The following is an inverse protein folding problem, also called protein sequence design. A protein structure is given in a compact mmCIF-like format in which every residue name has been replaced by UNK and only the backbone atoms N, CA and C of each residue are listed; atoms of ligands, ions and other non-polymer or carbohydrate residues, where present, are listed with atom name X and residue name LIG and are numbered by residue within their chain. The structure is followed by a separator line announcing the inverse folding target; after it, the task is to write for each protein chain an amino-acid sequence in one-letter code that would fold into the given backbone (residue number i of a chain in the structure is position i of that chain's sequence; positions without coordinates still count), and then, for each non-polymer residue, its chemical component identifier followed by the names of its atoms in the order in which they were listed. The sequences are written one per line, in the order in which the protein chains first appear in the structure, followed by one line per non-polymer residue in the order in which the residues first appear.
data_IF_831177644895
#
_entry.id   IF_831177644895
#
_cell.length_a   1.000
_cell.length_b   1.000
_cell.length_c   1.000
_cell.angle_alpha   90.00
_cell.angle_beta   90.00
_cell.angle_gamma   90.00
#
_symmetry.space_group_name_H-M   'P 1'
#
loop_
_entity.id
_entity.type
_entity.pdbx_description
1 polymer ?
#
# COMPACT_ATOMS: atom_id res chain seq x y z
N UNK A 1 2.34 -3.19 -22.07
CA UNK A 1 1.48 -1.85 -22.42
C UNK A 1 1.94 -0.60 -23.34
N UNK A 2 1.23 -0.05 -23.51
CA UNK A 2 1.27 1.08 -24.65
C UNK A 2 2.27 2.35 -23.93
N UNK A 3 3.32 2.52 -24.42
CA UNK A 3 4.36 3.29 -24.39
C UNK A 3 4.01 4.93 -24.48
N UNK A 4 2.88 4.96 -24.77
CA UNK A 4 2.56 6.65 -25.83
C UNK A 4 1.51 7.01 -24.42
N UNK A 5 1.27 6.53 -23.57
CA UNK A 5 0.46 6.99 -22.23
C UNK A 5 0.93 7.49 -20.64
N UNK A 6 2.67 7.13 -20.61
CA UNK A 6 3.50 7.57 -19.40
C UNK A 6 2.89 9.07 -19.04
N UNK A 7 2.61 9.60 -17.82
CA UNK A 7 3.06 10.76 -17.70
C UNK A 7 4.00 11.37 -17.74
N UNK A 8 3.72 12.83 -18.14
CA UNK A 8 4.96 13.68 -19.05
C UNK A 8 6.11 14.23 -17.33
N UNK A 9 5.90 13.38 -16.44
CA UNK A 9 6.92 13.78 -15.20
C UNK A 9 6.96 12.85 -15.10
N UNK A 10 9.04 12.49 -15.35
CA UNK A 10 9.82 10.81 -15.33
C UNK A 10 9.65 10.21 -13.63
N UNK A 11 8.78 11.14 -12.68
CA UNK A 11 9.01 10.64 -11.21
C UNK A 11 7.47 9.42 -11.53
N UNK A 12 6.50 10.11 -11.88
CA UNK A 12 5.15 9.78 -12.21
C UNK A 12 5.19 8.53 -12.89
N UNK A 13 6.27 8.35 -14.72
CA UNK A 13 6.24 7.45 -15.32
C UNK A 13 6.78 5.81 -14.84
N UNK A 14 7.71 6.40 -13.30
CA UNK A 14 8.43 5.45 -12.48
C UNK A 14 7.48 4.71 -11.92
N UNK A 15 6.43 5.41 -10.90
CA UNK A 15 5.45 5.53 -10.27
C UNK A 15 4.68 4.25 -10.87
N UNK A 16 4.06 4.69 -12.30
CA UNK A 16 3.55 3.42 -12.90
C UNK A 16 4.00 2.07 -13.10
N UNK A 17 5.13 2.42 -13.50
CA UNK A 17 6.14 0.82 -13.62
C UNK A 17 6.79 -0.09 -12.55
N UNK A 18 6.35 0.99 -11.59
CA UNK A 18 6.72 0.22 -10.36
C UNK A 18 5.22 -0.98 -9.97
N UNK A 19 4.17 -0.17 -9.91
CA UNK A 19 3.18 -0.53 -9.77
C UNK A 19 2.74 -2.00 -10.29
N UNK A 20 2.87 -1.61 -11.88
CA UNK A 20 3.23 -3.34 -12.53
C UNK A 20 4.11 -4.24 -12.27
N UNK A 21 5.54 -3.56 -12.05
CA UNK A 21 6.41 -4.50 -11.22
C UNK A 21 6.00 -4.88 -10.03
N UNK A 22 5.05 -4.37 -9.26
CA UNK A 22 4.32 -5.13 -7.89
C UNK A 22 3.37 -6.07 -8.14
N UNK A 23 3.00 -5.75 -9.55
CA UNK A 23 0.87 -6.42 -9.62
C UNK A 23 1.96 -7.84 -10.42
N UNK A 24 3.45 -7.94 -11.01
CA UNK A 24 3.28 -9.04 -11.72
C UNK A 24 4.45 -10.07 -10.40
N UNK A 25 4.78 -9.63 -9.31
CA UNK A 25 5.47 -10.11 -8.38
C UNK A 25 7.02 -9.59 -9.30
N UNK A 26 7.56 -8.90 -9.66
CA UNK A 26 8.84 -8.85 -9.75
C UNK A 26 9.55 -7.31 -8.91
N UNK A 27 9.49 -7.99 -7.96
CA UNK A 27 10.28 -7.32 -6.88
C UNK A 27 11.67 -6.75 -7.46
N UNK A 28 12.46 -7.61 -7.48
CA UNK A 28 13.86 -6.71 -8.12
C UNK A 28 13.75 -5.92 -8.58
N UNK A 29 13.19 -5.91 -9.91
CA UNK A 29 12.84 -4.85 -10.74
C UNK A 29 11.92 -3.49 -10.34
N UNK A 30 10.88 -3.84 -9.31
CA UNK A 30 10.34 -2.49 -8.59
C UNK A 30 11.37 -1.84 -7.44
N UNK A 31 12.09 -2.67 -6.77
CA UNK A 31 13.25 -2.33 -6.06
C UNK A 31 14.12 -1.00 -7.14
N UNK A 32 14.65 -1.55 -8.22
CA UNK A 32 15.55 -0.87 -9.16
C UNK A 32 14.97 0.84 -9.45
N UNK A 33 13.52 0.26 -9.64
CA UNK A 33 12.99 1.20 -10.33
C UNK A 33 12.58 2.61 -9.24
N UNK A 34 12.31 1.84 -8.09
CA UNK A 34 12.42 3.23 -6.84
C UNK A 34 13.77 3.84 -6.48
N UNK A 35 14.96 3.02 -6.56
CA UNK A 35 15.69 3.82 -6.73
C UNK A 35 16.35 4.97 -7.90
N UNK A 36 15.92 3.95 -8.99
CA UNK A 36 16.07 5.76 -10.18
C UNK A 36 14.88 6.50 -9.72
N UNK A 37 13.72 6.47 -9.19
CA UNK A 37 12.74 7.90 -9.02
C UNK A 37 13.57 8.46 -7.71
N UNK A 38 13.80 7.66 -6.82
CA UNK A 38 14.61 8.46 -5.43
C UNK A 38 15.58 9.16 -6.25
N UNK A 39 16.49 8.91 -6.72
CA UNK A 39 17.62 9.30 -7.92
C UNK A 39 17.02 11.03 -8.48
N UNK A 40 16.20 10.56 -8.89
CA UNK A 40 15.22 11.97 -9.75
C UNK A 40 14.98 13.23 -8.94
N UNK A 41 14.14 12.74 -7.98
CA UNK A 41 13.52 13.37 -6.82
C UNK A 41 13.93 13.13 -5.09
N UNK A 42 14.67 13.98 -4.87
CA UNK A 42 15.29 13.27 -2.61
C UNK A 42 13.75 13.75 -2.39
N UNK A 43 12.98 14.57 -2.67
CA UNK A 43 11.16 14.86 -1.67
C UNK A 43 10.28 13.69 -1.99
N UNK A 44 10.65 12.83 -1.53
CA UNK A 44 9.87 11.39 -2.16
C UNK A 44 8.91 10.99 -1.18
N UNK A 45 8.81 11.98 -0.08
CA UNK A 45 7.96 11.77 1.12
C UNK A 45 6.29 11.03 0.18
N UNK A 46 6.04 11.50 -0.22
CA UNK A 46 4.93 11.25 -1.13
C UNK A 46 5.00 9.43 -2.12
N UNK A 47 5.99 9.07 -2.01
CA UNK A 47 6.26 7.53 -2.37
C UNK A 47 6.59 6.67 -1.52
N UNK A 48 7.08 6.98 -0.27
CA UNK A 48 7.41 6.67 0.63
C UNK A 48 6.17 4.83 0.92
N UNK A 49 5.13 5.38 0.23
CA UNK A 49 4.45 3.89 0.06
C UNK A 49 4.78 2.89 -0.66
N UNK A 50 5.78 2.93 -1.58
CA UNK A 50 6.43 1.97 -2.44
C UNK A 50 7.63 0.88 -1.63
N UNK A 51 8.56 1.60 -0.89
CA UNK A 51 9.41 0.58 -0.17
C UNK A 51 8.18 -0.45 1.03
N UNK A 52 7.49 0.20 1.38
CA UNK A 52 6.40 -0.18 1.93
C UNK A 52 5.90 -1.75 1.51
N UNK A 53 5.56 -1.55 0.27
CA UNK A 53 4.53 -2.17 -0.47
C UNK A 53 5.79 -3.39 -0.90
N UNK A 54 6.63 -2.75 -1.16
CA UNK A 54 7.96 -4.17 -1.75
C UNK A 54 8.52 -4.83 -0.43
N UNK A 55 8.62 -4.15 0.62
CA UNK A 55 8.60 -4.75 1.85
C UNK A 55 7.75 -5.89 2.50
N UNK A 56 6.45 -5.30 2.43
CA UNK A 56 5.36 -6.21 2.89
C UNK A 56 5.37 -7.40 1.64
N UNK A 57 5.78 -7.49 0.74
CA UNK A 57 5.14 -8.54 -0.47
C UNK A 57 7.03 -9.46 -0.51
N UNK A 58 7.76 -9.08 0.03
CA UNK A 58 9.07 -9.58 0.21
C UNK A 58 8.61 -10.32 1.49
N UNK A 59 7.95 -9.82 2.05
CA UNK A 59 7.70 -10.34 3.91
C UNK A 59 8.54 -10.17 4.91
N UNK A 60 8.98 -8.78 4.39
CA UNK A 60 10.21 -7.92 5.49
C UNK A 60 9.09 -7.11 6.39
N UNK A 61 7.99 -7.78 7.11
CA UNK A 61 6.90 -6.91 7.35
C UNK A 61 7.34 -6.37 8.80
N UNK A 62 8.70 -6.58 9.20
CA UNK A 62 9.30 -5.25 10.06
C UNK A 62 9.95 -4.47 9.90
N UNK A 63 10.30 -4.45 8.68
CA UNK A 63 10.91 -3.39 7.78
C UNK A 63 9.71 -2.50 7.12
N UNK A 64 8.96 -3.13 6.70
CA UNK A 64 7.42 -2.62 6.21
C UNK A 64 6.74 -1.57 7.31
N UNK A 65 7.05 -2.31 8.57
CA UNK A 65 6.49 -1.06 9.67
C UNK A 65 6.92 -0.11 10.13
N UNK A 66 8.85 0.17 9.76
CA UNK A 66 9.27 0.95 10.29
C UNK A 66 9.12 2.01 9.20
N UNK A 67 9.00 1.93 7.89
CA UNK A 67 8.96 2.62 6.71
C UNK A 67 7.40 3.60 7.29
N UNK A 68 6.33 2.93 7.59
CA UNK A 68 5.07 3.29 7.68
C UNK A 68 4.94 4.08 8.71
N UNK A 69 5.14 3.72 10.23
CA UNK A 69 5.85 4.19 11.75
C UNK A 69 6.46 6.44 10.60
N UNK A 70 7.70 6.11 10.02
CA UNK A 70 8.09 7.13 9.52
C UNK A 70 7.59 8.20 8.81
N UNK A 71 6.18 7.54 8.35
CA UNK A 71 5.45 8.65 7.70
C UNK A 71 4.57 9.34 8.84
N UNK A 72 4.35 9.44 9.49
CA UNK A 72 3.04 9.93 10.34
C UNK A 72 2.14 8.52 11.07
N UNK A 73 1.78 9.05 12.13
CA UNK A 73 0.73 8.39 13.63
C UNK A 73 -0.12 7.97 12.50
N UNK A 74 -0.79 8.41 11.40
CA UNK A 74 -2.24 8.65 10.85
C UNK A 74 -2.11 7.79 9.42
N UNK A 75 -0.74 7.91 8.97
CA UNK A 75 -0.55 7.39 7.18
C UNK A 75 -1.01 5.54 7.36
N UNK A 76 -1.80 5.62 6.05
CA UNK A 76 -1.83 4.32 5.88
C UNK A 76 -2.13 3.08 6.56
N UNK A 77 -2.89 3.75 7.67
CA UNK A 77 -3.72 2.76 8.87
C UNK A 77 -4.08 1.46 8.32
N UNK A 78 -4.52 1.12 6.85
CA UNK A 78 -4.96 -0.49 6.53
C UNK A 78 -3.35 -1.38 6.61
N UNK A 79 -2.37 -0.30 5.82
CA UNK A 79 -1.24 -1.19 5.84
C UNK A 79 -0.70 -1.79 7.26
N UNK A 80 -0.85 -0.69 8.36
CA UNK A 80 -0.44 -0.65 9.39
C UNK A 80 -1.10 -2.09 10.06
N UNK A 81 -2.23 -1.84 10.08
CA UNK A 81 -2.85 -2.92 10.70
C UNK A 81 -2.84 -4.54 9.84
N UNK A 82 -2.49 -4.72 8.51
CA UNK A 82 -2.08 -5.49 8.02
C UNK A 82 -0.67 -5.97 8.63
N UNK A 83 0.21 -5.43 8.91
CA UNK A 83 1.46 -5.36 9.42
C UNK A 83 1.73 -6.12 10.50
N UNK A 84 0.85 -5.38 11.78
CA UNK A 84 1.02 -5.81 12.64
C UNK A 84 0.01 -7.00 12.59
N UNK A 85 -1.32 -7.01 11.93
CA UNK A 85 -1.93 -9.25 11.88
C UNK A 85 -0.77 -9.84 11.66
N UNK A 86 0.14 -9.70 10.77
CA UNK A 86 1.08 -10.87 10.55
C UNK A 86 1.99 -11.05 11.17
N UNK A 87 2.00 -9.94 12.17
CA UNK A 87 3.24 -9.63 13.29
C UNK A 87 2.64 -10.48 14.72
N UNK A 88 1.55 -10.69 14.75
CA UNK A 88 0.65 -11.07 15.74
C UNK A 88 0.61 -10.10 16.86
N UNK A 89 0.71 -8.69 16.67
CA UNK A 89 0.59 -7.61 17.52
C UNK A 89 -0.85 -7.35 17.67
N UNK A 90 -1.83 -7.50 19.12
CA UNK A 90 -3.38 -7.42 19.09
C UNK A 90 -3.55 -5.53 18.77
N UNK A 91 -2.85 -5.06 18.62
CA UNK A 91 -3.41 -3.41 18.33
C UNK A 91 -3.74 -3.28 17.25
N UNK A 92 -3.49 -4.26 16.24
CA UNK A 92 -4.02 -4.32 14.54
C UNK A 92 -5.37 -4.38 14.33
N UNK A 93 -5.96 -4.61 15.48
CA UNK A 93 -7.87 -4.57 15.22
C UNK A 93 -7.86 -2.98 15.97
N UNK A 94 -7.16 -2.52 16.48
CA UNK A 94 -7.38 -0.52 16.33
C UNK A 94 -7.37 0.24 14.77
N UNK A 95 -6.58 -0.38 14.63
CA UNK A 95 -6.27 0.23 13.54
C UNK A 95 -7.46 -0.35 12.28
N UNK A 96 -7.58 -1.81 12.01
CA UNK A 96 -8.26 -2.39 11.06
C UNK A 96 -9.64 -1.84 11.32
N UNK A 97 -10.47 -1.42 12.73
CA UNK A 97 -11.78 -0.91 12.50
C UNK A 97 -11.41 0.82 12.84
N UNK A 98 -10.56 1.40 12.85
CA UNK A 98 -10.51 2.85 12.36
C UNK A 98 -11.02 2.83 10.29
N UNK A 99 -10.14 1.59 10.19
CA UNK A 99 -10.38 2.12 8.39
C UNK A 99 -11.71 1.23 7.81
N UNK A 100 -12.80 0.82 8.51
CA UNK A 100 -14.05 0.53 8.39
C UNK A 100 -15.08 1.79 7.39
N UNK A 101 -14.51 2.30 8.32
CA UNK A 101 -15.20 3.71 7.25
C UNK A 101 -14.11 4.47 6.49
N UNK A 102 -13.02 3.93 6.37
CA UNK A 102 -12.45 4.21 4.76
C UNK A 102 -13.33 4.84 3.58
N UNK A 103 -13.03 5.70 2.76
CA UNK A 103 -13.52 6.50 1.53
C UNK A 103 -13.45 5.35 0.40
N UNK A 104 -12.30 4.60 0.67
CA UNK A 104 -12.35 3.35 -0.40
C UNK A 104 -12.82 1.75 -0.12
N UNK A 105 -13.30 1.76 -0.93
CA UNK A 105 -14.52 0.22 -0.83
C UNK A 105 -13.97 -0.86 -0.71
N UNK A 106 -12.48 -0.76 -1.46
CA UNK A 106 -11.65 -1.97 -0.99
C UNK A 106 -11.03 -2.20 0.12
N UNK A 107 -10.59 -1.18 0.82
CA UNK A 107 -10.15 -0.60 2.17
C UNK A 107 -11.31 -1.38 3.08
N UNK A 108 -12.32 -0.90 2.72
CA UNK A 108 -13.46 -0.91 3.87
C UNK A 108 -13.76 -2.86 3.65
N UNK A 109 -13.50 -3.55 2.53
CA UNK A 109 -13.84 -4.64 2.14
C UNK A 109 -12.69 -5.66 3.17
N UNK A 110 -11.61 -5.61 2.47
CA UNK A 110 -10.28 -6.26 3.16
C UNK A 110 -9.74 -5.87 4.31
N UNK A 111 -10.63 -4.77 5.41
CA UNK A 111 -10.65 -4.68 7.03
C UNK A 111 -11.43 -5.53 7.69
N UNK A 112 -12.67 -5.71 6.45
CA UNK A 112 -14.10 -6.32 7.11
C UNK A 112 -13.23 -8.13 6.86
N UNK A 113 -13.00 -8.36 6.88
CA UNK A 113 -12.15 -9.81 5.98
C UNK A 113 -11.06 -10.25 6.80
N UNK A 114 -10.36 -8.61 7.32
CA UNK A 114 -9.06 -9.22 7.90
C UNK A 114 -9.58 -9.39 9.65
N UNK A 115 -10.79 -8.90 10.37
CA UNK A 115 -11.84 -8.80 11.39
C UNK A 115 -12.58 -9.98 11.17
N UNK A 116 -12.92 -10.93 10.07
CA UNK A 116 -13.65 -11.63 9.76
C UNK A 116 -15.07 -11.54 10.29
N UNK A 117 -15.20 -10.16 9.23
CA UNK A 117 -16.64 -9.92 9.61
C UNK A 117 -17.41 -10.47 8.63
N UNK A 118 -18.78 -10.14 8.89
CA UNK A 118 -19.76 -10.90 7.73
C UNK A 118 -19.79 -9.62 6.43
N UNK A 119 -19.57 -9.91 5.22
CA UNK A 119 -19.93 -9.06 4.08
C UNK A 119 -20.76 -8.24 4.01
N UNK A 120 -20.50 -6.56 4.08
CA UNK A 120 -21.33 -5.68 4.15
C UNK A 120 -22.43 -6.41 2.67
N UNK A 121 -23.67 -6.37 2.99
CA UNK A 121 -24.54 -6.06 1.17
C UNK A 121 -24.24 -5.12 0.79
N UNK A 122 -24.00 -5.83 -0.52
CA UNK A 122 -23.91 -4.34 -1.55
C UNK A 122 -24.78 -4.00 -1.78
N UNK A 123 -25.45 -3.13 -1.48
CA UNK A 123 -26.55 -2.33 -1.58
C UNK A 123 -27.07 -1.11 -2.62
N UNK A 124 -25.57 -1.20 -3.46
CA UNK A 124 -25.29 -0.64 -4.88
C UNK A 124 -26.35 -1.02 -6.02
N UNK A 125 -27.18 -2.00 -6.15
CA UNK A 125 -27.81 -2.26 -6.87
C UNK A 125 -29.34 -2.05 -6.93
N UNK A 126 -30.15 -1.41 -6.18
CA UNK A 126 -31.28 -0.98 -5.96
C UNK A 126 -31.36 0.71 -5.76
N UNK A 127 -31.10 1.46 -6.88
CA UNK A 127 -31.55 2.55 -6.95
C UNK A 127 -31.90 3.33 -8.22
#
# INVERSE_FOLDING_TARGET
MDESQLPNDPAAALAVRIVDALRDDRLDEAEQLLEEMNALSPETEEYLIFPVLIAIQRGYITEALQYLNSLGEDTAPELKALCLNILGDPTWHYHAQQCLESDDSFVRKAMRELLQMEPEEDTALAA
#
